data_IF_553596064327
#
_entry.id   IF_553596064327
#
_cell.length_a   1.000
_cell.length_b   1.000
_cell.length_c   1.000
_cell.angle_alpha   90.00
_cell.angle_beta   90.00
_cell.angle_gamma   90.00
#
_symmetry.space_group_name_H-M   'P 1'
#
loop_
_entity.id
_entity.type
_entity.pdbx_description
1 polymer ?
#
# COMPACT_ATOMS: atom_id res chain seq x y z
N UNK A 1 47.11 -47.17 -27.99
CA UNK A 1 46.30 -46.40 -28.25
C UNK A 1 44.75 -46.22 -26.94
N UNK A 2 44.49 -45.03 -26.18
CA UNK A 2 44.24 -44.52 -25.20
C UNK A 2 42.97 -44.30 -25.57
N UNK A 3 41.65 -44.68 -25.29
CA UNK A 3 40.80 -44.36 -25.18
C UNK A 3 40.02 -44.02 -23.69
N UNK A 4 39.83 -42.82 -23.45
CA UNK A 4 38.70 -42.39 -22.25
C UNK A 4 37.30 -42.19 -22.93
N UNK A 5 36.65 -42.61 -22.40
CA UNK A 5 34.94 -42.50 -22.82
C UNK A 5 34.65 -41.85 -21.68
N UNK A 6 33.97 -40.43 -22.32
CA UNK A 6 33.26 -39.88 -20.90
C UNK A 6 31.72 -39.76 -21.27
N UNK A 7 31.46 -40.41 -19.73
CA UNK A 7 30.44 -40.21 -19.25
C UNK A 7 29.80 -38.45 -18.97
N UNK A 8 29.15 -37.71 -19.83
CA UNK A 8 28.34 -36.85 -19.33
C UNK A 8 27.35 -36.38 -20.27
N UNK A 9 26.47 -37.19 -20.58
CA UNK A 9 24.63 -36.81 -21.28
C UNK A 9 23.40 -37.45 -21.16
N UNK A 10 23.68 -37.61 -19.13
CA UNK A 10 22.60 -37.94 -18.63
C UNK A 10 22.24 -36.63 -16.95
N UNK A 11 22.24 -35.99 -17.02
CA UNK A 11 21.89 -34.93 -16.16
C UNK A 11 20.64 -33.68 -16.78
N UNK A 12 20.15 -33.83 -17.77
CA UNK A 12 19.48 -32.62 -18.38
C UNK A 12 17.43 -32.22 -18.27
N UNK A 13 17.13 -33.49 -17.65
CA UNK A 13 15.90 -33.19 -17.61
C UNK A 13 15.47 -33.12 -16.06
N UNK A 14 16.01 -32.99 -15.15
CA UNK A 14 15.48 -32.43 -13.75
C UNK A 14 15.76 -31.58 -13.44
N UNK A 15 16.64 -30.30 -13.90
CA UNK A 15 16.50 -29.47 -13.77
C UNK A 15 15.33 -28.24 -14.03
N UNK A 16 14.51 -28.47 -14.90
CA UNK A 16 13.26 -27.92 -15.26
C UNK A 16 11.97 -27.73 -14.11
N UNK A 17 12.31 -29.22 -12.99
CA UNK A 17 10.83 -29.18 -12.43
C UNK A 17 11.16 -28.68 -11.33
N UNK A 18 12.14 -28.14 -10.62
CA UNK A 18 12.19 -27.45 -9.54
C UNK A 18 11.83 -25.94 -9.65
N UNK A 19 11.37 -25.09 -10.49
CA UNK A 19 10.98 -24.12 -11.19
C UNK A 19 9.52 -23.54 -11.12
N UNK A 20 8.85 -24.78 -10.90
CA UNK A 20 7.50 -24.51 -10.51
C UNK A 20 6.81 -24.35 -9.74
N UNK A 21 7.15 -24.71 -8.46
CA UNK A 21 6.44 -24.14 -6.99
C UNK A 21 6.52 -23.10 -6.06
N UNK A 22 7.63 -22.51 -6.85
CA UNK A 22 8.39 -21.33 -6.50
C UNK A 22 7.65 -19.99 -7.05
N UNK A 23 6.99 -20.77 -7.85
CA UNK A 23 5.93 -19.61 -8.72
C UNK A 23 4.55 -19.03 -8.32
N UNK A 24 4.29 -19.84 -7.31
CA UNK A 24 2.51 -19.54 -6.93
C UNK A 24 3.08 -18.96 -5.62
N UNK A 25 4.02 -19.21 -4.66
CA UNK A 25 4.33 -18.36 -3.53
C UNK A 25 3.89 -17.02 -3.34
N UNK A 26 4.89 -16.59 -4.29
CA UNK A 26 5.18 -15.15 -4.75
C UNK A 26 3.89 -14.47 -4.91
N UNK A 27 2.67 -15.27 -5.59
CA UNK A 27 1.87 -14.34 -5.57
C UNK A 27 0.86 -14.27 -4.42
N UNK A 28 0.71 -15.35 -3.12
CA UNK A 28 0.15 -15.45 -2.32
C UNK A 28 0.24 -14.37 -1.06
N UNK A 29 1.70 -14.33 -1.22
CA UNK A 29 2.22 -13.64 0.66
C UNK A 29 2.77 -12.27 0.13
N UNK A 30 2.01 -11.58 -1.21
CA UNK A 30 3.00 -9.65 -0.89
C UNK A 30 1.87 -9.12 -0.69
N UNK A 31 0.68 -9.48 -0.11
CA UNK A 31 -0.56 -8.41 0.31
C UNK A 31 -1.10 -7.32 -0.88
N UNK A 32 -1.85 -6.87 -0.43
CA UNK A 32 -1.81 -5.77 -1.91
C UNK A 32 -0.93 -4.41 -1.58
N UNK A 33 0.22 -4.34 -2.30
CA UNK A 33 0.98 -2.78 -1.96
C UNK A 33 0.17 -1.50 -2.00
N UNK A 34 -1.11 -1.51 -2.72
CA UNK A 34 -1.82 -0.11 -2.93
C UNK A 34 -1.47 0.31 -3.45
N UNK A 35 -0.47 0.10 -4.59
CA UNK A 35 -0.22 0.99 -5.48
C UNK A 35 -0.85 1.44 -6.48
N UNK A 36 -1.82 0.94 -6.73
CA UNK A 36 -2.81 1.32 -8.06
C UNK A 36 -4.29 1.92 -7.04
N UNK A 37 -4.60 3.30 -6.95
CA UNK A 37 -5.70 3.37 -6.64
C UNK A 37 -6.61 4.52 -7.67
N UNK A 38 -8.20 4.61 -7.22
CA UNK A 38 -8.66 5.02 -8.26
C UNK A 38 -8.41 6.47 -8.25
N UNK A 39 -8.99 7.29 -8.99
CA UNK A 39 -9.37 8.48 -9.08
C UNK A 39 -10.05 9.36 -7.64
N UNK A 40 -9.85 10.48 -7.27
CA UNK A 40 -10.34 10.91 -5.99
C UNK A 40 -12.24 11.07 -6.03
N UNK A 41 -12.36 10.62 -5.29
CA UNK A 41 -14.12 10.18 -5.13
C UNK A 41 -14.42 11.27 -3.67
N UNK A 42 -15.58 11.66 -3.92
CA UNK A 42 -16.18 12.96 -2.79
C UNK A 42 -16.95 12.88 -2.37
N UNK A 43 -17.18 12.52 -1.34
CA UNK A 43 -18.51 12.31 -0.62
C UNK A 43 -18.73 13.07 0.58
N UNK A 44 -19.88 12.99 0.97
CA UNK A 44 -20.22 14.46 1.79
C UNK A 44 -19.15 16.05 1.75
N UNK A 45 -18.14 16.48 2.62
CA UNK A 45 -17.02 17.40 2.99
C UNK A 45 -15.53 16.34 2.57
N UNK A 46 -15.85 15.08 2.11
CA UNK A 46 -14.43 14.41 2.19
C UNK A 46 -13.79 13.96 0.67
N UNK A 47 -12.73 14.06 1.02
CA UNK A 47 -12.14 13.02 -0.67
C UNK A 47 -11.56 12.41 -0.28
N UNK A 48 -11.99 10.95 -0.92
CA UNK A 48 -10.98 9.10 -0.78
C UNK A 48 -10.38 9.00 -1.91
N UNK A 49 -9.73 8.15 -1.76
CA UNK A 49 -9.37 6.98 -3.24
C UNK A 49 -9.31 5.80 -2.75
N UNK A 50 -9.48 4.41 -3.46
CA UNK A 50 -10.12 3.34 -3.17
C UNK A 50 -8.60 2.81 -3.50
N UNK A 51 -8.29 1.78 -3.23
CA UNK A 51 -6.88 0.92 -3.96
C UNK A 51 -7.94 -0.30 -4.87
N UNK A 52 -7.63 -0.16 -6.23
CA UNK A 52 -8.39 -0.99 -6.86
C UNK A 52 -7.74 -2.21 -7.15
N UNK A 53 -6.93 -2.95 -6.37
CA UNK A 53 -6.31 -4.13 -6.27
C UNK A 53 -6.97 -4.56 -4.87
N UNK A 54 -7.30 -4.33 -3.98
CA UNK A 54 -7.76 -5.01 -2.39
C UNK A 54 -9.40 -3.75 -2.06
N UNK A 55 -9.79 -2.98 -2.36
CA UNK A 55 -10.52 -1.77 -2.08
C UNK A 55 -10.64 -1.50 -0.89
N UNK A 56 -9.12 -1.50 0.13
CA UNK A 56 -8.98 -0.23 1.36
C UNK A 56 -8.86 0.85 0.64
N UNK A 57 -9.46 2.39 1.74
CA UNK A 57 -9.66 3.31 1.34
C UNK A 57 -8.92 4.38 1.95
N UNK A 58 -8.29 5.24 1.42
CA UNK A 58 -7.48 6.58 1.93
C UNK A 58 -7.97 7.77 1.49
N UNK A 59 -7.68 8.53 2.77
CA UNK A 59 -8.31 10.45 2.54
C UNK A 59 -7.37 11.29 1.69
N UNK A 60 -8.16 11.84 0.94
CA UNK A 60 -7.32 12.40 -0.53
C UNK A 60 -7.90 14.08 0.00
N UNK A 61 -6.27 15.11 0.12
CA UNK A 61 -6.47 16.58 -0.09
C UNK A 61 -6.47 16.84 -1.60
N UNK A 62 -7.86 17.30 -1.56
CA UNK A 62 -7.99 18.41 -2.94
C UNK A 62 -6.79 19.30 -3.64
N UNK A 63 -6.88 19.60 -2.64
CA UNK A 63 -5.91 21.49 -2.58
C UNK A 63 -4.51 20.50 -2.64
N UNK A 64 -4.16 19.88 -1.89
CA UNK A 64 -2.25 19.42 -2.08
C UNK A 64 -2.33 18.72 -3.11
N UNK A 65 -3.46 17.74 -3.52
CA UNK A 65 -3.80 17.12 -4.68
C UNK A 65 -2.56 15.88 -4.43
N UNK A 66 -3.08 15.06 -2.76
CA UNK A 66 -2.39 14.00 -2.54
C UNK A 66 -2.98 13.36 -1.08
N UNK A 67 -2.81 12.30 -1.38
CA UNK A 67 -3.58 11.44 -0.81
C UNK A 67 -2.77 11.07 1.42
N UNK A 68 -3.63 11.81 1.92
CA UNK A 68 -3.08 11.17 3.07
C UNK A 68 -3.83 10.25 4.51
N UNK A 69 -3.46 10.58 5.59
CA UNK A 69 -3.69 9.94 6.89
C UNK A 69 -3.72 8.31 6.83
N UNK A 70 -4.57 7.27 7.59
CA UNK A 70 -4.39 6.10 7.72
C UNK A 70 -5.28 5.13 6.78
N UNK A 71 -5.19 4.20 6.23
CA UNK A 71 -6.19 3.26 5.49
C UNK A 71 -7.26 2.26 5.97
N UNK A 72 -8.46 2.57 5.74
CA UNK A 72 -9.55 1.67 6.15
C UNK A 72 -9.98 1.27 5.23
N UNK A 73 -11.02 0.50 5.47
CA UNK A 73 -11.96 -0.15 4.52
C UNK A 73 -13.73 1.04 4.71
N UNK A 74 -13.50 0.84 6.25
CA UNK A 74 -14.91 1.91 5.95
C UNK A 74 -14.29 3.32 6.69
N UNK A 75 -15.07 3.96 5.62
CA UNK A 75 -15.04 5.53 5.43
C UNK A 75 -14.96 6.44 6.60
N UNK A 76 -16.73 5.79 7.07
CA UNK A 76 -16.44 6.67 8.38
C UNK A 76 -15.27 6.60 9.84
N UNK A 77 -14.67 5.37 9.89
CA UNK A 77 -13.72 5.69 10.38
C UNK A 77 -12.42 6.08 9.80
N UNK A 78 -12.08 6.81 8.89
CA UNK A 78 -11.42 7.85 7.97
C UNK A 78 -12.07 9.06 8.25
N UNK A 79 -13.24 9.23 8.15
CA UNK A 79 -13.97 10.73 8.82
C UNK A 79 -13.52 11.28 9.92
N UNK A 80 -13.50 9.74 10.40
CA UNK A 80 -13.79 10.23 12.26
C UNK A 80 -11.92 10.76 12.57
N UNK A 81 -11.48 9.88 12.26
CA UNK A 81 -10.31 10.28 12.28
C UNK A 81 -9.41 11.65 11.85
N UNK A 82 -10.24 11.97 10.79
CA UNK A 82 -9.77 13.59 10.09
C UNK A 82 -10.42 14.23 11.09
N UNK A 83 -11.50 14.32 11.73
CA UNK A 83 -12.09 15.42 12.71
C UNK A 83 -11.53 15.30 14.00
N UNK A 84 -10.95 14.09 14.33
CA UNK A 84 -9.78 13.89 15.24
C UNK A 84 -8.85 15.28 15.57
N UNK A 85 -8.12 15.03 14.13
CA UNK A 85 -7.16 15.52 14.16
C UNK A 85 -7.11 16.96 13.68
N UNK A 86 -8.49 17.18 13.04
CA UNK A 86 -8.36 18.22 13.31
C UNK A 86 -8.69 19.60 14.24
N UNK A 87 -9.73 18.54 14.94
CA UNK A 87 -9.68 19.82 16.49
C UNK A 87 -8.32 19.68 17.55
N UNK A 88 -7.41 18.52 17.08
CA UNK A 88 -6.13 18.76 17.83
C UNK A 88 -5.24 19.55 17.24
N UNK A 89 -5.13 20.21 15.93
CA UNK A 89 -4.43 20.80 15.32
C UNK A 89 -4.54 22.17 15.77
N UNK A 90 -6.28 23.02 15.75
CA UNK A 90 -6.89 24.26 16.23
C UNK A 90 -6.21 24.46 17.47
N UNK A 91 -6.67 23.22 18.57
CA UNK A 91 -6.12 23.07 19.85
C UNK A 91 -4.68 23.44 20.09
N UNK A 92 -3.71 22.82 19.16
CA UNK A 92 -2.54 23.22 19.34
C UNK A 92 -2.34 24.90 19.11
N UNK A 93 -3.00 25.11 17.73
CA UNK A 93 -2.79 26.59 17.82
C UNK A 93 -3.17 27.62 18.28
N UNK A 94 -4.10 27.34 19.02
CA UNK A 94 -4.64 28.50 20.12
C UNK A 94 -3.28 28.53 21.43
N UNK A 95 -2.90 27.37 21.88
CA UNK A 95 -2.03 27.29 22.82
C UNK A 95 -0.51 27.89 22.21
N UNK A 96 -0.50 27.78 21.45
CA UNK A 96 1.00 28.06 20.43
C UNK A 96 0.75 29.50 20.59
N UNK A 97 -0.19 30.65 19.63
CA UNK A 97 -0.74 31.50 20.30
C UNK A 97 -0.31 32.18 21.58
N UNK A 98 -1.28 31.75 22.52
CA UNK A 98 -1.02 32.06 23.89
C UNK A 98 0.11 32.22 24.25
N UNK A 99 1.02 31.05 24.39
CA UNK A 99 2.54 31.45 24.55
C UNK A 99 3.44 32.31 23.95
N UNK A 100 3.20 32.71 22.31
CA UNK A 100 4.04 33.43 21.87
C UNK A 100 3.40 34.89 22.24
N UNK A 101 2.64 35.41 23.01
CA UNK A 101 1.72 36.63 23.25
C UNK A 101 2.08 36.89 24.70
N UNK A 102 2.91 35.86 25.14
CA UNK A 102 3.37 36.58 26.88
C UNK A 102 5.20 36.38 26.65
#
# INVERSE_FOLDING_TARGET
MIETSKKSRWVWPLGLIATSLTGAAVFVFRGCWHSKMSWPVRSEDYSYQVCMGCGIKRLFDEKAFRSYGPYSYDLQRLMAWERAHRVKAIGHEAVSQQRSAS
#
